data_IF_774442115952
#
_entry.id   IF_774442115952
#
_cell.length_a   1.000
_cell.length_b   1.000
_cell.length_c   1.000
_cell.angle_alpha   90.00
_cell.angle_beta   90.00
_cell.angle_gamma   90.00
#
_symmetry.space_group_name_H-M   'P 1'
#
loop_
_entity.id
_entity.type
_entity.pdbx_description
1 polymer ?
#
# COMPACT_ATOMS: atom_id res chain seq x y z
N UNK A 1 12.24 -3.09 -1.08
CA UNK A 1 13.03 -2.07 -1.26
C UNK A 1 12.43 -0.80 -0.80
N UNK A 2 13.13 0.29 -0.86
CA UNK A 2 12.36 1.58 -0.45
C UNK A 2 10.99 1.91 -1.07
N UNK A 3 10.20 2.60 -0.91
CA UNK A 3 9.31 3.15 -1.78
C UNK A 3 10.51 4.55 -2.50
N UNK A 4 9.78 4.47 -3.81
CA UNK A 4 9.96 5.86 -4.62
C UNK A 4 9.12 6.96 -4.00
N UNK A 5 10.13 8.41 -3.72
CA UNK A 5 9.07 9.08 -3.22
C UNK A 5 9.38 10.35 -4.32
N UNK A 6 8.48 11.53 -4.59
CA UNK A 6 8.95 12.51 -5.58
C UNK A 6 9.70 13.32 -4.34
N UNK A 7 10.62 14.12 -5.02
CA UNK A 7 11.33 14.98 -4.54
C UNK A 7 10.82 16.40 -3.20
N UNK A 8 9.66 16.78 -4.14
CA UNK A 8 8.83 17.49 -3.22
C UNK A 8 8.23 16.75 -2.39
N UNK A 9 7.51 15.58 -2.40
CA UNK A 9 7.01 14.72 -1.04
C UNK A 9 7.81 14.48 0.20
N UNK A 10 9.30 14.41 -0.21
CA UNK A 10 10.28 13.61 0.63
C UNK A 10 9.93 14.96 1.59
N UNK A 11 10.04 14.24 3.30
CA UNK A 11 10.18 15.08 4.46
C UNK A 11 8.38 15.22 4.75
N UNK A 12 7.52 14.84 3.87
CA UNK A 12 6.14 15.35 4.37
C UNK A 12 5.65 14.25 5.36
N UNK A 13 4.33 14.77 5.04
CA UNK A 13 3.32 13.87 5.99
C UNK A 13 2.98 12.14 5.12
N UNK A 14 3.43 12.57 3.55
CA UNK A 14 2.73 11.58 2.37
C UNK A 14 3.93 10.34 2.59
N UNK A 15 5.01 10.98 3.25
CA UNK A 15 6.18 9.85 3.14
C UNK A 15 6.06 9.13 4.28
N UNK A 16 5.76 9.88 5.27
CA UNK A 16 5.04 9.04 6.66
C UNK A 16 4.44 8.01 6.24
N UNK A 17 3.53 8.28 5.66
CA UNK A 17 2.11 7.47 5.48
C UNK A 17 2.69 5.89 4.76
N UNK A 18 3.05 6.24 3.42
CA UNK A 18 3.98 5.40 2.43
C UNK A 18 5.05 4.92 3.19
N UNK A 19 5.71 4.78 3.79
CA UNK A 19 6.87 4.27 4.57
C UNK A 19 6.22 3.18 5.94
N UNK A 20 5.19 3.80 6.22
CA UNK A 20 4.47 2.98 7.34
C UNK A 20 3.77 2.26 6.38
N UNK A 21 2.63 2.13 5.63
CA UNK A 21 2.25 1.53 4.77
C UNK A 21 2.83 0.22 3.53
N UNK A 22 4.18 0.33 3.62
CA UNK A 22 4.76 -0.10 2.88
C UNK A 22 5.22 -1.56 3.48
N UNK A 23 5.25 -0.65 5.30
CA UNK A 23 5.89 -2.02 6.21
C UNK A 23 4.77 -3.09 6.44
N UNK A 24 3.46 -2.91 5.86
CA UNK A 24 2.24 -3.73 6.30
C UNK A 24 2.42 -4.89 5.36
N UNK A 25 1.51 -6.06 6.39
CA UNK A 25 2.07 -7.58 5.54
C UNK A 25 0.63 -7.68 4.78
N UNK A 26 0.07 -6.72 3.67
CA UNK A 26 -1.26 -7.02 3.37
C UNK A 26 -1.13 -6.34 1.47
N UNK A 27 -2.24 -7.56 0.94
CA UNK A 27 -2.06 -7.40 -0.57
C UNK A 27 -2.81 -6.25 -1.17
N UNK A 28 -2.53 -6.00 -2.37
CA UNK A 28 -3.11 -4.76 -3.23
C UNK A 28 -4.46 -4.02 -2.48
N UNK A 29 -5.95 -5.06 -2.72
CA UNK A 29 -6.94 -4.30 -1.84
C UNK A 29 -6.29 -4.19 -0.54
N UNK A 30 -6.21 -4.67 0.16
CA UNK A 30 -5.59 -4.15 1.69
C UNK A 30 -5.08 -3.41 2.28
N UNK A 31 -4.18 -2.88 1.00
CA UNK A 31 -3.02 -1.73 0.65
C UNK A 31 -4.02 -0.32 0.87
N UNK A 32 -4.67 -0.78 -0.50
CA UNK A 32 -5.44 0.50 -0.88
C UNK A 32 -6.57 0.98 0.47
N UNK A 33 -7.01 0.12 0.72
CA UNK A 33 -7.81 0.33 2.35
C UNK A 33 -7.36 1.17 3.56
N UNK A 34 -5.74 0.43 3.99
CA UNK A 34 -5.01 1.16 4.35
C UNK A 34 -4.84 2.42 4.26
N UNK A 35 -4.35 2.59 3.16
CA UNK A 35 -3.69 4.02 2.45
C UNK A 35 -5.04 5.25 2.26
N UNK A 36 -6.25 4.31 2.57
CA UNK A 36 -7.20 5.26 2.16
C UNK A 36 -7.87 5.83 3.63
N UNK A 37 -7.12 4.95 4.90
CA UNK A 37 -7.69 5.21 5.90
C UNK A 37 -6.67 5.97 6.33
N UNK A 38 -5.30 5.94 6.26
CA UNK A 38 -4.18 6.98 6.77
C UNK A 38 -4.05 8.11 5.71
N UNK A 39 -4.92 8.68 4.24
CA UNK A 39 -5.05 9.63 4.10
C UNK A 39 -5.96 10.50 4.90
N UNK A 40 -7.19 9.82 5.13
CA UNK A 40 -8.15 10.08 5.61
C UNK A 40 -7.93 11.18 6.93
N UNK A 41 -6.96 10.02 7.53
CA UNK A 41 -6.77 10.51 9.11
C UNK A 41 -5.79 11.31 9.53
N UNK A 42 -5.18 11.24 8.57
CA UNK A 42 -3.58 12.18 9.05
C UNK A 42 -3.51 13.08 7.82
N UNK A 43 -4.45 13.72 6.25
CA UNK A 43 -4.05 14.39 5.89
C UNK A 43 -6.05 15.61 5.04
N UNK A 44 -6.59 14.52 5.64
CA UNK A 44 -7.91 15.20 5.15
C UNK A 44 -7.95 14.79 3.56
N UNK A 45 -7.13 14.53 2.71
CA UNK A 45 -7.17 14.02 1.42
C UNK A 45 -8.12 12.64 1.18
N UNK A 46 -9.02 12.86 0.18
CA UNK A 46 -9.39 11.89 -0.59
C UNK A 46 -8.38 10.91 -1.21
N UNK A 47 -8.43 9.18 -1.25
CA UNK A 47 -8.02 8.95 -2.37
C UNK A 47 -9.14 8.13 -2.94
N UNK A 48 -8.47 7.95 -4.72
CA UNK A 48 -9.56 7.73 -5.40
C UNK A 48 -8.76 6.42 -5.52
N UNK A 49 -9.44 5.15 -5.25
CA UNK A 49 -9.21 3.85 -5.47
C UNK A 49 -9.44 3.35 -6.96
N UNK A 50 -8.23 2.68 -7.63
CA UNK A 50 -8.72 2.06 -9.13
C UNK A 50 -8.53 0.98 -9.06
N UNK A 51 -8.82 0.36 -10.07
CA UNK A 51 -8.82 -1.53 -10.19
C UNK A 51 -8.71 -1.79 -11.50
N UNK A 52 -7.94 -2.73 -11.66
CA UNK A 52 -7.79 -2.77 -13.77
C UNK A 52 -6.35 -3.86 -13.52
N UNK A 53 -5.69 -3.10 -14.72
CA UNK A 53 -4.37 -4.32 -15.32
C UNK A 53 -2.94 -3.27 -15.36
N UNK A 54 -1.73 -3.36 -14.29
CA UNK A 54 -1.12 -2.92 -14.67
C UNK A 54 0.08 -4.14 -15.77
N UNK A 55 0.66 -3.20 -16.62
CA UNK A 55 1.11 -3.84 -17.98
C UNK A 55 2.66 -3.02 -18.06
N UNK A 56 3.93 -3.85 -17.62
CA UNK A 56 4.99 -3.43 -17.21
C UNK A 56 5.92 -4.29 -18.25
N UNK A 57 6.83 -3.65 -19.08
CA UNK A 57 7.39 -4.76 -19.89
C UNK A 57 7.01 -6.00 -20.38
N UNK A 58 5.84 -5.93 -21.15
CA UNK A 58 5.12 -7.05 -21.63
C UNK A 58 4.58 -8.18 -20.85
N UNK A 59 5.11 -7.69 -19.05
CA UNK A 59 4.21 -8.69 -17.90
C UNK A 59 2.99 -7.48 -17.72
N UNK A 60 1.82 -8.68 -16.95
CA UNK A 60 0.48 -8.02 -16.95
C UNK A 60 0.04 -8.51 -15.92
N UNK A 61 -0.46 -7.83 -14.37
CA UNK A 61 -0.92 -8.41 -13.20
C UNK A 61 -2.58 -8.54 -13.32
N UNK A 62 -2.86 -10.16 -12.84
CA UNK A 62 -4.49 -10.73 -13.14
C UNK A 62 -5.42 -9.50 -12.45
N UNK A 63 -5.44 -9.20 -11.72
CA UNK A 63 -6.43 -8.30 -11.17
C UNK A 63 -5.31 -6.72 -10.39
N UNK A 64 -5.18 -5.94 -10.38
CA UNK A 64 -4.84 -5.02 -9.37
C UNK A 64 -5.36 -3.98 -8.97
N UNK A 65 -4.89 -3.22 -8.05
CA UNK A 65 -5.58 -1.91 -7.12
C UNK A 65 -4.47 -1.28 -6.69
N UNK A 66 -5.11 0.02 -7.36
CA UNK A 66 -3.82 1.39 -6.62
C UNK A 66 -4.38 2.19 -6.27
N UNK A 67 -4.22 3.58 -6.08
CA UNK A 67 -4.95 4.76 -5.04
C UNK A 67 -4.20 6.14 -6.05
N UNK A 68 -4.60 7.02 -5.69
CA UNK A 68 -5.00 8.28 -6.55
C UNK A 68 -5.04 9.26 -6.12
N UNK A 69 -3.98 10.20 -5.77
CA UNK A 69 -4.53 11.34 -4.65
C UNK A 69 -4.08 12.52 -5.47
N UNK A 70 -4.62 13.83 -4.83
CA UNK A 70 -4.28 14.77 -5.79
C UNK A 70 -4.21 15.82 -4.44
N UNK A 71 -2.69 16.47 -4.99
CA UNK A 71 -2.17 17.59 -3.88
C UNK A 71 -1.75 18.79 -4.91
N UNK A 72 -1.96 20.15 -4.22
CA UNK A 72 -2.09 21.16 -4.91
C UNK A 72 -2.10 21.03 -6.73
N UNK A 73 -2.91 20.58 -7.09
CA UNK A 73 -3.29 20.67 -8.38
C UNK A 73 -2.34 19.35 -8.85
N UNK A 74 -1.83 18.58 -8.56
CA UNK A 74 -0.90 17.78 -9.06
C UNK A 74 -1.57 16.47 -8.77
N UNK A 75 -1.63 15.20 -9.90
CA UNK A 75 -2.23 13.84 -9.19
C UNK A 75 -1.34 13.02 -9.33
N UNK A 76 -0.92 12.69 -8.51
CA UNK A 76 -0.33 11.00 -7.80
C UNK A 76 -0.78 9.73 -7.58
N UNK A 77 -0.10 9.13 -8.34
CA UNK A 77 -0.59 7.41 -7.88
C UNK A 77 0.40 7.12 -7.09
N UNK A 78 -0.30 6.18 -5.82
CA UNK A 78 0.23 5.15 -5.05
C UNK A 78 0.13 3.38 -5.30
N UNK A 79 1.10 2.94 -5.39
CA UNK A 79 1.18 1.53 -5.53
C UNK A 79 2.75 0.87 -5.14
N UNK A 80 2.38 0.22 -3.80
CA UNK A 80 3.30 -0.43 -2.98
C UNK A 80 3.36 -1.76 -3.31
N UNK A 81 2.48 -2.24 -4.35
CA UNK A 81 2.44 -3.71 -4.10
C UNK A 81 1.89 -4.45 -5.59
N UNK A 82 2.55 -2.95 -6.79
CA UNK A 82 3.05 -4.38 -8.00
C UNK A 82 3.91 -5.29 -8.20
N UNK A 83 4.93 -4.80 -7.67
CA UNK A 83 5.85 -5.71 -7.75
C UNK A 83 5.65 -7.31 -6.92
N UNK A 84 4.28 -7.47 -5.98
CA UNK A 84 4.08 -8.59 -5.97
C UNK A 84 3.46 -9.44 -6.95
N UNK A 85 3.21 -8.68 -7.65
CA UNK A 85 2.66 -10.01 -8.79
C UNK A 85 3.00 -9.83 -10.15
N UNK A 86 4.48 -8.97 -10.27
CA UNK A 86 5.10 -9.30 -11.96
C UNK A 86 6.30 -9.51 -11.59
N UNK A 87 7.02 -8.92 -11.08
CA UNK A 87 8.55 -9.49 -10.57
C UNK A 87 9.11 -8.25 -9.76
N UNK A 88 10.10 -8.27 -8.68
CA UNK A 88 10.42 -7.38 -7.90
C UNK A 88 11.94 -6.48 -8.55
N UNK A 89 11.52 -5.94 -9.82
CA UNK A 89 12.68 -5.22 -10.39
C UNK A 89 12.50 -3.65 -10.03
N UNK A 90 13.19 -3.11 -10.85
CA UNK A 90 13.31 -1.50 -10.61
C UNK A 90 12.57 -0.89 -11.00
N UNK A 91 12.39 -1.47 -12.36
CA UNK A 91 11.09 -0.83 -13.94
C UNK A 91 9.46 -0.92 -12.72
N UNK A 92 9.31 -1.64 -12.15
CA UNK A 92 8.03 -2.16 -11.66
C UNK A 92 7.91 -0.95 -10.59
N UNK A 93 6.30 -0.15 -10.96
CA UNK A 93 6.24 0.82 -9.96
C UNK A 93 6.12 0.08 -8.20
N UNK A 94 6.89 0.89 -7.36
CA UNK A 94 7.01 0.90 -5.90
C UNK A 94 6.94 2.01 -5.18
N UNK A 95 6.09 2.78 -5.18
CA UNK A 95 6.09 4.37 -4.77
C UNK A 95 5.14 5.06 -4.64
N UNK A 96 5.34 6.54 -4.64
CA UNK A 96 4.35 7.29 -5.03
C UNK A 96 4.92 7.78 -6.64
N UNK A 97 3.81 8.39 -7.44
CA UNK A 97 4.51 8.60 -8.63
C UNK A 97 3.60 9.93 -9.56
N UNK A 98 4.23 10.90 -9.61
CA UNK A 98 3.34 12.04 -10.64
C UNK A 98 2.55 10.83 -11.33
N UNK A 99 1.00 10.96 -11.53
CA UNK A 99 0.22 10.46 -12.46
C UNK A 99 0.60 10.17 -13.96
N UNK A 100 1.00 11.07 -14.24
CA UNK A 100 1.40 11.77 -15.81
C UNK A 100 2.76 10.77 -16.10
N UNK A 101 3.53 10.22 -15.31
CA UNK A 101 4.66 9.56 -15.69
C UNK A 101 4.62 8.20 -15.79
N UNK A 102 3.48 7.39 -14.93
CA UNK A 102 3.31 6.34 -15.25
C UNK A 102 1.66 5.87 -15.97
N UNK A 103 0.77 7.06 -15.76
CA UNK A 103 -0.55 6.78 -16.32
C UNK A 103 -0.89 5.34 -17.63
N UNK A 104 0.41 5.26 -18.49
CA UNK A 104 0.25 4.49 -19.34
C UNK A 104 0.28 3.24 -18.86
N UNK A 105 1.11 2.81 -17.84
CA UNK A 105 0.94 1.60 -17.78
C UNK A 105 -0.06 0.84 -16.81
N UNK A 106 -0.99 1.40 -16.47
CA UNK A 106 -2.30 1.07 -15.92
C UNK A 106 -3.64 1.38 -16.37
N UNK A 107 -4.14 0.31 -17.11
CA UNK A 107 -5.22 -0.01 -17.33
C UNK A 107 -6.35 0.02 -16.46
N UNK A 108 -6.91 1.17 -15.97
CA UNK A 108 -8.23 0.43 -15.05
C UNK A 108 -9.31 1.61 -14.92
N UNK A 109 -10.31 1.22 -14.18
CA UNK A 109 -11.11 2.32 -13.44
C UNK A 109 -11.32 3.10 -12.32
N UNK A 110 -11.82 3.94 -11.77
CA UNK A 110 -12.21 4.17 -10.46
C UNK A 110 -13.30 2.95 -9.71
N UNK A 111 -13.00 2.74 -8.69
CA UNK A 111 -14.04 1.38 -8.37
C UNK A 111 -14.55 1.84 -7.03
N UNK A 112 -15.25 1.48 -6.08
CA UNK A 112 -16.06 1.79 -5.13
C UNK A 112 -15.64 -0.11 -4.42
N UNK A 113 -15.45 -1.43 -5.65
CA UNK A 113 -15.77 -2.59 -4.79
C UNK A 113 -14.68 -2.92 -4.08
N UNK A 114 -13.90 -2.35 -3.99
CA UNK A 114 -13.01 -2.88 -2.54
C UNK A 114 -13.30 -3.19 -1.08
N UNK A 115 -12.89 -4.76 -0.77
CA UNK A 115 -13.63 -5.00 0.04
C UNK A 115 -14.36 -4.35 1.50
N UNK A 116 -15.28 -3.16 1.72
CA UNK A 116 -15.77 -2.68 2.55
C UNK A 116 -15.46 -1.23 3.36
N UNK A 117 -16.07 -0.49 4.17
CA UNK A 117 -15.39 0.28 4.79
C UNK A 117 -15.28 -0.23 6.50
N UNK A 118 -13.74 -1.09 6.66
CA UNK A 118 -13.78 -1.42 7.81
C UNK A 118 -13.82 -0.45 8.89
N UNK A 119 -13.65 -0.35 9.92
CA UNK A 119 -14.09 0.20 11.25
C UNK A 119 -12.64 0.17 11.38
N UNK A 120 -11.89 1.80 11.62
CA UNK A 120 -10.51 2.07 12.29
C UNK A 120 -9.83 0.80 12.73
N UNK A 121 -10.13 0.71 14.19
CA UNK A 121 -9.83 -0.31 15.09
C UNK A 121 -9.76 -1.79 14.44
N UNK A 122 -10.14 -2.09 13.21
CA UNK A 122 -10.58 -3.55 12.37
C UNK A 122 -9.17 -3.15 11.51
N UNK A 123 -9.12 -2.40 10.92
CA UNK A 123 -7.94 -2.06 9.91
C UNK A 123 -6.63 -2.27 10.38
N UNK A 124 -6.33 -1.99 11.64
CA UNK A 124 -4.76 -1.80 12.16
C UNK A 124 -4.90 -3.18 12.77
N UNK A 125 -5.74 -4.30 13.00
CA UNK A 125 -5.69 -5.59 13.22
C UNK A 125 -5.39 -6.37 12.02
N UNK A 126 -5.87 -6.25 10.95
CA UNK A 126 -6.50 -6.91 9.93
C UNK A 126 -5.15 -6.37 8.84
N UNK A 127 -4.60 -5.74 9.07
CA UNK A 127 -2.84 -4.92 8.25
C UNK A 127 -1.94 -4.88 9.07
N UNK A 128 -1.50 -5.30 10.27
CA UNK A 128 -0.50 -5.50 11.00
C UNK A 128 0.63 -5.02 10.40
N UNK A 129 1.56 -4.26 10.53
CA UNK A 129 2.83 -3.60 10.30
C UNK A 129 3.90 -5.31 10.73
N UNK A 130 4.88 -5.36 9.73
CA UNK A 130 5.50 -6.39 10.06
C UNK A 130 6.45 -6.60 11.56
N UNK A 131 6.93 -5.02 11.98
CA UNK A 131 7.06 -5.16 13.64
C UNK A 131 5.80 -5.85 14.08
N UNK A 132 5.01 -5.30 14.21
CA UNK A 132 4.14 -6.04 15.08
C UNK A 132 3.49 -7.46 14.69
N UNK A 133 3.63 -7.72 13.53
CA UNK A 133 3.43 -9.27 13.53
C UNK A 133 4.86 -10.03 13.57
N UNK A 134 6.14 -9.45 13.89
CA UNK A 134 7.65 -9.81 14.68
C UNK A 134 7.47 -10.27 15.81
N UNK A 135 7.04 -9.24 16.76
CA UNK A 135 6.89 -9.44 18.43
C UNK A 135 5.48 -10.43 18.49
N UNK A 136 4.62 -10.28 17.82
CA UNK A 136 3.56 -11.63 17.80
C UNK A 136 4.29 -13.00 17.88
N UNK A 137 4.74 -13.56 17.23
CA UNK A 137 5.47 -14.15 16.56
C UNK A 137 6.53 -14.61 17.77
N UNK A 138 7.40 -13.92 18.44
CA UNK A 138 8.18 -14.14 19.44
C UNK A 138 7.31 -14.08 20.67
N UNK A 139 5.90 -13.09 21.17
CA UNK A 139 5.48 -13.69 22.19
C UNK A 139 4.94 -15.09 22.25
N UNK A 140 4.11 -15.69 20.49
CA UNK A 140 3.60 -16.73 20.63
C UNK A 140 5.38 -18.16 20.97
N UNK A 141 6.13 -17.87 20.35
CA UNK A 141 7.81 -18.36 20.52
C UNK A 141 7.77 -18.87 22.21
N UNK A 142 7.49 -17.46 22.96
CA UNK A 142 7.48 -17.65 24.30
C UNK A 142 6.84 -18.53 24.82
N UNK A 143 5.72 -18.52 24.52
CA UNK A 143 4.49 -19.66 25.29
C UNK A 143 4.80 -20.88 25.08
N UNK A 144 5.05 -21.59 23.40
CA UNK A 144 5.34 -22.29 23.53
C UNK A 144 6.52 -23.05 24.12
N UNK A 145 7.70 -22.14 24.39
CA UNK A 145 8.70 -22.42 25.01
C UNK A 145 8.40 -23.01 26.55
N UNK A 146 7.34 -22.11 27.13
CA UNK A 146 7.15 -21.75 29.00
C UNK A 146 5.95 -23.51 28.89
N UNK A 147 5.55 -24.13 27.83
CA UNK A 147 4.28 -24.64 28.06
C UNK A 147 5.70 -26.15 27.20
N UNK A 148 5.96 -25.99 26.78
CA UNK A 148 6.97 -27.67 26.90
C UNK A 148 8.07 -27.59 27.89
N UNK A 149 8.42 -26.33 28.89
CA UNK A 149 8.96 -26.99 30.38
C UNK A 149 8.30 -27.34 31.29
N UNK A 150 7.16 -27.58 31.08
CA UNK A 150 5.99 -28.41 32.40
C UNK A 150 5.76 -29.79 31.54
#
# INVERSE_FOLDING_TARGET
MKPYIPKELVGSIFETIVIDADSRQCECDGMAHYLAYRFKKDTQIPLRINEGLLVVGGNQTPHHVWSIFESDGIEYLIDLRARMWIRNDEDIPHGIYHLSDVATLYNGKATNNTWGNFPKELIEILFPSLDAFKKEIEMLRKAEKLLASK
#
